data_IF_005977734864
#
_entry.id   IF_005977734864
#
_cell.length_a   1.000
_cell.length_b   1.000
_cell.length_c   1.000
_cell.angle_alpha   90.00
_cell.angle_beta   90.00
_cell.angle_gamma   90.00
#
_symmetry.space_group_name_H-M   'P 1'
#
loop_
_entity.id
_entity.type
_entity.pdbx_description
1 polymer ?
#
# COMPACT_ATOMS: atom_id res chain seq x y z
N UNK A 1 -5.63 43.40 11.12
CA UNK A 1 -6.43 43.36 9.47
C UNK A 1 -6.25 41.94 9.33
N UNK A 2 -7.46 41.21 9.65
CA UNK A 2 -7.00 39.69 9.50
C UNK A 2 -6.64 39.07 7.68
N UNK A 3 -5.66 38.37 7.98
CA UNK A 3 -4.86 38.06 6.89
C UNK A 3 -6.06 37.15 5.77
N UNK A 4 -6.80 37.36 4.42
CA UNK A 4 -7.35 36.36 3.84
C UNK A 4 -6.89 35.12 3.80
N UNK A 5 -7.45 34.20 4.14
CA UNK A 5 -6.51 32.86 4.26
C UNK A 5 -6.90 32.30 3.01
N UNK A 6 -6.00 32.45 1.96
CA UNK A 6 -6.47 31.57 0.55
C UNK A 6 -6.50 30.41 1.40
N UNK A 7 -7.66 29.47 1.50
CA UNK A 7 -7.95 28.07 1.91
C UNK A 7 -7.66 27.29 0.16
N UNK A 8 -6.78 26.23 0.46
CA UNK A 8 -5.86 25.08 -0.96
C UNK A 8 -7.52 25.16 -1.54
N UNK A 9 -7.05 25.05 -3.41
CA UNK A 9 -8.46 24.33 -3.84
C UNK A 9 -8.38 22.62 -3.58
N UNK A 10 -9.14 21.94 -4.57
CA UNK A 10 -9.20 21.02 -4.49
C UNK A 10 -8.26 20.53 -5.25
N UNK A 11 -7.63 21.23 -6.25
CA UNK A 11 -6.65 20.68 -7.48
C UNK A 11 -5.05 20.79 -6.66
N UNK A 12 -5.09 21.19 -5.54
CA UNK A 12 -4.01 21.69 -4.76
C UNK A 12 -3.54 20.51 -4.15
N UNK A 13 -4.58 19.37 -3.83
CA UNK A 13 -4.27 18.65 -2.84
C UNK A 13 -3.49 17.09 -3.99
N UNK A 14 -3.23 17.51 -5.07
CA UNK A 14 -2.46 16.26 -5.78
C UNK A 14 -3.46 15.05 -5.22
N UNK A 15 -2.66 14.15 -5.81
CA UNK A 15 -2.95 12.65 -5.17
C UNK A 15 -4.01 12.30 -4.62
N UNK A 16 -4.25 12.96 -3.00
CA UNK A 16 -5.39 13.06 -2.23
C UNK A 16 -6.47 14.09 -2.70
N UNK A 17 -7.00 14.50 -4.16
CA UNK A 17 -8.04 14.88 -4.53
C UNK A 17 -9.28 14.25 -4.59
N UNK A 18 -9.03 12.93 -4.84
CA UNK A 18 -10.41 12.11 -4.78
C UNK A 18 -10.71 11.91 -3.18
N UNK A 19 -9.74 11.75 -2.51
CA UNK A 19 -10.44 11.63 -0.70
C UNK A 19 -10.66 12.65 -0.37
N UNK A 20 -10.78 13.84 -0.57
CA UNK A 20 -11.02 14.97 -0.36
C UNK A 20 -12.71 15.43 -1.40
N UNK A 21 -12.50 14.61 -2.02
CA UNK A 21 -14.11 14.46 -2.85
C UNK A 21 -15.05 13.46 -2.50
N UNK A 22 -14.68 12.42 -1.64
CA UNK A 22 -15.19 11.36 -1.09
C UNK A 22 -16.06 11.98 0.49
N UNK A 23 -15.05 12.39 1.12
CA UNK A 23 -15.30 13.65 2.24
C UNK A 23 -16.21 14.49 2.04
N UNK A 24 -16.23 14.79 1.08
CA UNK A 24 -17.17 16.15 0.62
C UNK A 24 -18.62 15.58 0.40
N UNK A 25 -18.46 14.25 -0.35
CA UNK A 25 -19.56 14.08 -0.86
C UNK A 25 -20.64 13.12 0.26
N UNK A 26 -19.96 12.61 1.95
CA UNK A 26 -20.41 12.54 2.79
C UNK A 26 -20.95 13.66 3.45
N UNK A 27 -20.02 14.53 3.54
CA UNK A 27 -20.74 15.94 4.35
C UNK A 27 -21.93 15.84 3.83
N UNK A 28 -22.02 15.86 2.72
CA UNK A 28 -23.34 16.60 1.52
C UNK A 28 -24.36 15.71 2.23
N UNK A 29 -24.45 14.09 2.63
CA UNK A 29 -25.37 13.10 2.54
C UNK A 29 -25.56 13.51 4.20
N UNK A 30 -24.60 13.45 5.19
CA UNK A 30 -24.64 13.86 6.58
C UNK A 30 -23.55 14.60 6.75
N UNK A 31 -23.13 15.70 7.56
CA UNK A 31 -22.54 16.71 8.17
C UNK A 31 -21.36 16.03 9.42
N UNK A 32 -22.26 15.12 9.86
CA UNK A 32 -21.64 14.80 11.43
C UNK A 32 -20.87 13.19 11.11
N UNK A 33 -21.02 13.10 9.61
CA UNK A 33 -20.31 11.22 9.13
C UNK A 33 -18.96 12.07 9.02
N UNK A 34 -18.27 13.28 8.85
CA UNK A 34 -17.18 13.66 8.42
C UNK A 34 -17.08 14.40 10.18
N UNK A 35 -15.36 14.35 10.83
CA UNK A 35 -15.04 14.83 12.05
C UNK A 35 -14.91 16.46 11.81
N UNK A 36 -14.86 17.19 13.19
CA UNK A 36 -14.96 18.57 13.46
C UNK A 36 -13.72 19.53 12.76
N UNK A 37 -13.19 18.83 12.76
CA UNK A 37 -11.96 19.59 11.32
C UNK A 37 -12.71 20.08 9.78
N UNK A 38 -13.28 18.18 9.31
CA UNK A 38 -13.35 18.52 8.24
C UNK A 38 -15.22 19.54 7.90
N UNK A 39 -15.74 19.09 8.81
CA UNK A 39 -17.18 20.00 8.95
C UNK A 39 -16.77 21.70 8.71
N UNK A 40 -15.42 22.14 9.33
CA UNK A 40 -14.92 23.34 9.20
C UNK A 40 -14.55 23.39 7.79
N UNK A 41 -13.95 22.39 7.57
CA UNK A 41 -13.29 22.96 5.97
C UNK A 41 -14.30 22.98 4.93
N UNK A 42 -15.06 21.79 4.73
CA UNK A 42 -16.03 21.93 3.35
C UNK A 42 -17.36 23.03 4.37
N UNK A 43 -17.86 23.85 5.07
CA UNK A 43 -18.88 24.75 5.69
C UNK A 43 -18.20 26.00 4.11
N UNK A 44 -17.28 25.85 3.95
CA UNK A 44 -16.97 27.20 2.83
C UNK A 44 -16.39 26.87 1.74
N UNK A 45 -16.06 24.70 1.48
CA UNK A 45 -15.49 24.67 0.30
C UNK A 45 -16.59 25.27 -0.72
N UNK A 46 -15.76 25.34 -1.92
CA UNK A 46 -16.10 25.13 -3.28
C UNK A 46 -15.54 24.38 -3.90
N UNK A 47 -16.74 24.02 -5.09
CA UNK A 47 -15.57 22.83 -5.88
C UNK A 47 -15.27 23.54 -6.91
N UNK A 48 -14.14 23.23 -7.71
CA UNK A 48 -13.86 24.22 -8.72
C UNK A 48 -14.23 22.80 -9.71
N UNK A 49 -14.49 23.13 -11.12
CA UNK A 49 -15.39 22.05 -11.70
C UNK A 49 -14.50 20.81 -12.20
N UNK A 50 -15.00 19.61 -12.82
CA UNK A 50 -14.18 18.44 -13.50
C UNK A 50 -13.09 18.26 -13.39
N UNK A 51 -12.41 17.38 -12.00
CA UNK A 51 -11.05 17.05 -12.24
C UNK A 51 -10.31 16.79 -13.07
N UNK A 52 -9.34 17.13 -13.59
CA UNK A 52 -8.26 16.29 -14.53
C UNK A 52 -7.90 15.46 -14.03
N UNK A 53 -8.19 13.91 -13.56
CA UNK A 53 -7.61 12.73 -13.18
C UNK A 53 -5.79 12.84 -13.32
N UNK A 54 -5.26 12.86 -12.95
CA UNK A 54 -4.06 12.42 -13.00
C UNK A 54 -4.23 11.26 -12.25
N UNK A 55 -3.41 10.32 -13.51
CA UNK A 55 -3.43 8.82 -12.94
C UNK A 55 -3.06 8.16 -11.90
N UNK A 56 -2.78 8.80 -10.85
CA UNK A 56 -2.31 8.14 -9.45
C UNK A 56 -3.64 8.04 -8.35
N UNK A 57 -4.56 8.82 -9.04
CA UNK A 57 -6.30 8.86 -8.16
C UNK A 57 -6.94 7.38 -8.29
N UNK A 58 -6.33 6.85 -9.43
CA UNK A 58 -6.75 5.14 -9.70
C UNK A 58 -6.65 4.24 -8.50
N UNK A 59 -5.82 4.38 -7.78
CA UNK A 59 -4.62 3.83 -6.98
C UNK A 59 -5.35 3.36 -5.57
N UNK A 60 -6.12 4.21 -5.05
CA UNK A 60 -7.08 4.19 -3.89
C UNK A 60 -8.87 4.02 -3.70
N UNK A 61 -9.31 4.26 -5.43
CA UNK A 61 -10.91 3.47 -5.29
C UNK A 61 -10.86 2.28 -5.31
N UNK A 62 -11.58 1.83 -4.25
CA UNK A 62 -12.10 0.14 -4.21
C UNK A 62 -13.12 0.19 -5.47
N UNK A 63 -12.50 -0.43 -6.38
CA UNK A 63 -13.13 -1.10 -7.93
C UNK A 63 -13.48 -2.24 -7.44
N UNK A 64 -14.79 -2.16 -7.81
CA UNK A 64 -15.65 -3.72 -7.92
C UNK A 64 -15.10 -4.16 -9.54
N UNK A 65 -13.89 -4.59 -9.20
CA UNK A 65 -13.14 -5.13 -11.30
C UNK A 65 -14.32 -5.88 -11.72
N UNK A 66 -14.37 -4.94 -12.77
CA UNK A 66 -14.97 -6.26 -14.39
C UNK A 66 -13.75 -6.73 -14.31
N UNK A 67 -14.37 -8.08 -15.08
CA UNK A 67 -12.99 -9.46 -14.96
C UNK A 67 -11.84 -8.72 -16.11
N UNK A 68 -10.88 -9.49 -15.23
CA UNK A 68 -9.29 -8.97 -16.37
C UNK A 68 -9.17 -9.80 -17.67
N UNK A 69 -9.04 -9.21 -18.65
CA UNK A 69 -8.50 -9.60 -20.16
C UNK A 69 -6.70 -9.85 -19.69
N UNK A 70 -6.23 -10.84 -20.16
CA UNK A 70 -4.63 -11.12 -19.35
C UNK A 70 -3.78 -10.08 -20.98
N UNK A 71 -2.83 -9.14 -20.21
CA UNK A 71 -1.99 -8.49 -20.99
C UNK A 71 -0.36 -9.10 -20.32
N UNK A 72 0.17 -9.82 -20.97
CA UNK A 72 1.76 -10.81 -20.88
C UNK A 72 2.87 -9.51 -21.64
N UNK A 73 3.17 -9.30 -20.36
CA UNK A 73 5.26 -9.96 -20.05
C UNK A 73 5.61 -9.17 -19.19
N UNK A 74 5.29 -10.22 -18.58
CA UNK A 74 6.79 -9.93 -17.12
C UNK A 74 8.07 -10.27 -17.27
N UNK A 75 9.47 -10.26 -17.24
CA UNK A 75 10.45 -10.72 -16.90
C UNK A 75 10.23 -11.56 -16.36
N UNK A 76 10.34 -13.03 -16.34
CA UNK A 76 9.94 -14.17 -15.99
C UNK A 76 10.43 -14.67 -15.01
N UNK A 77 9.93 -14.59 -13.44
CA UNK A 77 10.33 -14.96 -12.43
C UNK A 77 9.61 -16.37 -12.74
N UNK A 78 10.31 -17.55 -13.08
CA UNK A 78 9.91 -18.74 -13.53
C UNK A 78 9.45 -19.11 -12.09
N UNK A 79 8.04 -20.04 -11.47
CA UNK A 79 7.51 -20.63 -10.55
C UNK A 79 8.36 -21.42 -10.61
N UNK A 80 8.97 -21.60 -9.49
CA UNK A 80 9.80 -22.82 -9.27
C UNK A 80 8.87 -24.02 -10.10
N UNK A 81 9.57 -24.83 -10.98
CA UNK A 81 8.92 -26.22 -11.81
C UNK A 81 8.08 -27.20 -10.44
N UNK A 82 7.32 -27.65 -11.05
CA UNK A 82 6.76 -28.99 -9.43
C UNK A 82 7.52 -29.69 -10.12
N UNK A 83 8.74 -29.59 -8.37
CA UNK A 83 9.35 -30.75 -8.17
C UNK A 83 8.71 -32.30 -8.47
N UNK A 84 8.70 -33.02 -9.26
CA UNK A 84 7.98 -34.11 -9.32
C UNK A 84 8.87 -34.88 -7.79
N UNK A 85 7.94 -34.79 -7.38
CA UNK A 85 8.45 -36.02 -5.69
C UNK A 85 8.64 -37.18 -6.15
N UNK A 86 9.44 -37.24 -6.77
CA UNK A 86 10.08 -39.03 -6.92
C UNK A 86 9.58 -39.86 -5.34
N UNK A 87 8.87 -40.61 -5.27
CA UNK A 87 8.21 -41.26 -4.25
C UNK A 87 10.22 -42.13 -3.41
N UNK A 88 10.33 -40.66 -2.82
CA UNK A 88 11.03 -40.70 -1.30
C UNK A 88 10.24 -42.41 -1.28
N UNK A 89 11.21 -43.22 -1.37
CA UNK A 89 11.43 -44.83 -0.51
C UNK A 89 11.53 -44.09 1.29
N UNK A 90 10.28 -44.32 1.67
CA UNK A 90 9.97 -43.94 3.23
C UNK A 90 10.81 -45.00 3.92
N UNK A 91 11.99 -44.39 3.93
CA UNK A 91 13.20 -44.53 4.93
C UNK A 91 12.64 -43.85 6.28
N UNK A 92 12.58 -44.65 7.51
CA UNK A 92 11.91 -44.13 8.60
C UNK A 92 12.87 -43.15 9.08
N UNK A 93 11.93 -42.17 9.38
CA UNK A 93 12.76 -40.70 9.48
C UNK A 93 13.00 -40.94 11.07
N UNK A 94 14.01 -40.15 11.51
CA UNK A 94 14.79 -39.77 12.67
C UNK A 94 13.76 -39.23 13.62
N UNK A 95 14.39 -39.70 14.87
CA UNK A 95 13.05 -39.17 15.66
C UNK A 95 13.25 -37.30 15.76
N UNK A 96 11.69 -37.34 15.22
CA UNK A 96 11.74 -35.64 15.20
C UNK A 96 12.01 -34.48 16.63
N UNK A 97 12.77 -33.87 16.11
CA UNK A 97 13.51 -32.73 16.94
C UNK A 97 12.57 -31.52 17.52
N UNK A 98 11.90 -31.13 18.56
CA UNK A 98 11.41 -30.25 19.13
C UNK A 98 11.38 -28.92 18.80
N UNK A 99 10.87 -28.26 18.08
CA UNK A 99 11.41 -26.60 17.96
C UNK A 99 11.05 -25.97 19.60
N UNK A 100 11.97 -25.50 20.42
CA UNK A 100 12.15 -24.56 21.33
C UNK A 100 12.30 -22.98 20.89
N UNK A 101 11.50 -22.15 22.34
CA UNK A 101 11.70 -20.98 22.14
C UNK A 101 11.93 -19.96 21.01
N UNK A 102 12.57 -18.96 20.33
CA UNK A 102 12.23 -18.48 18.73
C UNK A 102 11.67 -18.95 17.92
N UNK A 103 12.12 -20.35 17.69
CA UNK A 103 11.56 -21.01 16.39
C UNK A 103 10.62 -21.50 16.90
N UNK A 104 9.70 -22.03 18.01
CA UNK A 104 8.56 -22.42 18.69
C UNK A 104 7.62 -21.10 18.15
N UNK A 105 7.98 -19.78 18.65
CA UNK A 105 7.14 -18.70 18.35
C UNK A 105 6.73 -17.93 17.29
N UNK A 106 8.09 -18.34 16.32
CA UNK A 106 8.10 -18.07 14.71
C UNK A 106 6.86 -19.06 14.31
N UNK A 107 6.55 -20.17 14.21
CA UNK A 107 5.86 -21.33 14.29
C UNK A 107 4.65 -20.89 14.74
N UNK A 108 4.31 -20.95 16.11
CA UNK A 108 2.98 -20.72 16.24
C UNK A 108 2.25 -19.10 15.72
N UNK A 109 3.48 -17.77 15.46
CA UNK A 109 3.10 -16.69 14.55
C UNK A 109 2.52 -17.33 13.17
N UNK A 110 2.84 -18.31 12.56
CA UNK A 110 2.99 -18.70 11.18
C UNK A 110 1.75 -18.92 11.41
N UNK A 111 1.31 -20.00 12.11
CA UNK A 111 0.15 -21.05 12.48
C UNK A 111 -1.10 -19.42 12.50
N UNK A 112 -0.97 -18.68 13.07
CA UNK A 112 -2.26 -17.33 13.42
C UNK A 112 -2.34 -17.10 11.93
N UNK A 113 -1.31 -16.62 11.10
CA UNK A 113 -1.64 -16.20 10.35
C UNK A 113 -2.12 -16.65 8.98
N UNK A 114 -2.27 -17.77 9.21
CA UNK A 114 -3.13 -18.99 8.17
C UNK A 114 -4.51 -18.33 7.59
N UNK A 115 -5.10 -17.71 9.26
CA UNK A 115 -6.95 -17.25 9.22
C UNK A 115 -7.22 -15.54 8.43
N UNK A 116 -5.75 -15.07 7.89
CA UNK A 116 -5.73 -13.67 7.59
C UNK A 116 -5.51 -14.08 6.04
N UNK A 117 -6.85 -13.45 5.23
CA UNK A 117 -6.56 -13.56 3.88
C UNK A 117 -5.79 -12.75 3.08
N UNK A 118 -4.59 -13.22 2.32
CA UNK A 118 -3.49 -12.44 2.48
C UNK A 118 -3.71 -12.15 0.62
N UNK A 119 -3.95 -11.03 0.45
CA UNK A 119 -3.68 -10.79 -1.22
C UNK A 119 -2.57 -9.55 -1.37
N UNK A 120 -1.58 -10.46 -2.09
CA UNK A 120 -0.24 -10.23 -2.60
C UNK A 120 -0.27 -8.84 -3.74
N UNK A 121 -0.02 -7.49 -3.97
CA UNK A 121 0.02 -6.85 -4.91
C UNK A 121 1.53 -6.84 -5.35
N UNK A 122 1.73 -6.90 -6.60
CA UNK A 122 3.40 -5.99 -6.89
C UNK A 122 3.53 -5.09 -7.86
N UNK A 123 4.58 -3.96 -7.23
CA UNK A 123 4.94 -3.04 -8.29
C UNK A 123 6.74 -2.93 -8.40
N UNK A 124 6.72 -2.14 -9.96
CA UNK A 124 7.97 -2.28 -9.97
C UNK A 124 8.28 -0.15 -9.87
N UNK A 125 9.47 -0.32 -8.61
CA UNK A 125 9.75 1.33 -8.40
C UNK A 125 11.65 0.92 -8.14
N UNK A 126 11.71 1.75 -9.30
CA UNK A 126 13.05 2.18 -10.00
C UNK A 126 14.15 2.28 -8.63
N UNK A 127 15.04 1.78 -8.11
CA UNK A 127 15.93 1.91 -6.66
C UNK A 127 17.03 2.80 -6.66
N UNK A 128 17.94 3.27 -8.10
CA UNK A 128 18.65 4.46 -8.25
C UNK A 128 18.87 5.73 -7.48
N UNK A 129 17.63 6.78 -7.22
CA UNK A 129 17.77 7.71 -5.90
C UNK A 129 17.68 6.96 -4.66
N UNK A 130 17.46 5.62 -4.12
CA UNK A 130 17.44 5.61 -3.27
C UNK A 130 18.97 5.09 -2.66
N UNK A 131 19.61 4.59 -3.62
CA UNK A 131 20.65 4.10 -3.18
C UNK A 131 21.95 4.98 -3.51
N UNK A 132 22.16 6.18 -4.44
CA UNK A 132 22.55 7.12 -4.38
C UNK A 132 22.12 8.19 -3.06
N UNK A 133 20.87 8.29 -2.92
CA UNK A 133 20.27 8.89 -1.28
C UNK A 133 21.36 8.32 -0.08
N UNK A 134 21.12 7.01 -0.06
CA UNK A 134 21.32 6.14 0.80
C UNK A 134 23.49 6.10 0.99
N UNK A 135 24.33 6.48 -0.11
CA UNK A 135 25.70 6.75 -0.18
C UNK A 135 25.96 8.00 0.42
N UNK A 136 25.02 8.74 0.03
CA UNK A 136 25.19 10.15 0.64
C UNK A 136 24.85 10.64 1.93
N UNK A 137 24.14 9.90 2.30
CA UNK A 137 23.37 9.99 4.09
C UNK A 137 24.87 9.15 4.61
N UNK A 138 25.51 7.98 4.03
CA UNK A 138 26.43 7.13 4.74
C UNK A 138 27.61 8.00 4.71
N UNK A 139 27.68 8.46 3.41
CA UNK A 139 29.29 8.74 3.35
C UNK A 139 29.58 10.46 4.02
N UNK A 140 28.43 10.89 4.64
CA UNK A 140 28.02 11.93 5.65
C UNK A 140 28.37 11.73 7.14
N UNK A 141 27.63 10.34 7.22
CA UNK A 141 27.75 9.77 9.14
C UNK A 141 29.39 9.43 8.78
N UNK A 142 30.12 8.68 8.20
CA UNK A 142 31.52 8.35 7.99
C UNK A 142 32.32 9.68 8.13
N UNK A 143 32.21 10.75 7.84
CA UNK A 143 32.71 12.09 7.95
C UNK A 143 32.52 12.70 8.74
N UNK A 144 31.23 13.06 9.52
CA UNK A 144 30.71 13.32 10.99
C UNK A 144 30.86 13.17 11.96
N UNK A 145 30.67 11.77 12.36
CA UNK A 145 30.35 10.70 13.17
C UNK A 145 28.68 10.64 13.49
#
# INVERSE_FOLDING_TARGET
>A
MNAMLERPRPEEFGANSWLVEEMYERFREDPASVGPTWQEFFSDFKPAGTPKADSTAEIVRPVVAPTPQPVATSPGVEPPAPRVVLATEIIPDPPAEPLRGVSAAIATNMEKSLTVPTATSFRNVPAKLLEVNRKVMNNYRARVG
#
